data_IF_247310856197
#
_entry.id   IF_247310856197
#
_cell.length_a   1.000
_cell.length_b   1.000
_cell.length_c   1.000
_cell.angle_alpha   90.00
_cell.angle_beta   90.00
_cell.angle_gamma   90.00
#
_symmetry.space_group_name_H-M   'P 1'
#
loop_
_entity.id
_entity.type
_entity.pdbx_description
1 polymer ?
#
# COMPACT_ATOMS: atom_id res chain seq x y z
N UNK A 1 10.36 49.12 -26.65
CA UNK A 1 9.98 47.65 -26.09
C UNK A 1 10.53 48.17 -24.60
N UNK A 2 10.15 47.45 -23.85
CA UNK A 2 8.62 47.45 -23.47
C UNK A 2 8.19 47.25 -21.64
N UNK A 3 7.49 47.80 -21.58
CA UNK A 3 6.67 48.34 -20.02
C UNK A 3 6.41 47.25 -19.34
N UNK A 4 7.44 47.51 -18.21
CA UNK A 4 6.74 47.10 -16.75
C UNK A 4 5.80 49.11 -16.57
N UNK A 5 5.18 48.73 -15.61
CA UNK A 5 4.28 47.92 -14.70
C UNK A 5 3.10 48.53 -14.52
N UNK A 6 2.22 47.30 -13.26
CA UNK A 6 1.28 48.28 -12.54
C UNK A 6 -0.12 48.01 -12.65
N UNK A 7 -0.90 46.55 -12.02
CA UNK A 7 -1.93 46.74 -12.24
C UNK A 7 -2.48 46.52 -11.33
N UNK A 8 -2.31 47.39 -10.55
CA UNK A 8 -3.36 47.18 -9.13
C UNK A 8 -4.67 47.81 -9.64
N UNK A 9 -5.73 46.83 -9.41
CA UNK A 9 -7.19 47.14 -9.78
C UNK A 9 -7.81 48.05 -8.46
N UNK A 10 -8.09 49.05 -8.48
CA UNK A 10 -8.17 49.61 -7.32
C UNK A 10 -9.36 49.49 -6.84
N UNK A 11 -9.66 48.88 -5.59
CA UNK A 11 -10.95 48.31 -5.28
C UNK A 11 -11.43 49.40 -4.80
N UNK A 12 -12.43 50.13 -5.53
CA UNK A 12 -13.27 51.61 -5.15
C UNK A 12 -14.26 51.44 -4.10
N UNK A 13 -14.07 51.31 -2.92
CA UNK A 13 -15.11 51.09 -1.68
C UNK A 13 -16.99 51.12 -2.43
N UNK A 14 -17.65 50.27 -2.24
CA UNK A 14 -19.05 50.81 -2.95
C UNK A 14 -19.65 52.10 -2.22
N UNK A 15 -20.33 52.73 -2.81
CA UNK A 15 -20.63 54.03 -2.50
C UNK A 15 -22.15 53.48 -1.56
N UNK A 16 -22.53 53.83 -0.49
CA UNK A 16 -23.94 53.92 0.15
C UNK A 16 -25.10 54.12 -0.87
N UNK A 17 -25.67 53.20 -1.50
CA UNK A 17 -26.99 53.50 -2.18
C UNK A 17 -26.91 52.51 -3.22
N UNK A 18 -25.60 51.66 -3.83
CA UNK A 18 -26.02 50.89 -5.09
C UNK A 18 -26.37 49.93 -4.39
N UNK A 19 -27.53 49.26 -5.36
CA UNK A 19 -28.17 47.59 -4.65
C UNK A 19 -26.70 46.36 -4.97
N UNK A 20 -26.65 46.18 -3.73
CA UNK A 20 -25.70 44.61 -4.22
C UNK A 20 -26.15 44.22 -5.00
N UNK A 21 -24.96 43.41 -6.12
CA UNK A 21 -25.52 42.96 -7.22
C UNK A 21 -26.36 41.64 -6.88
N UNK A 22 -27.21 41.23 -7.25
CA UNK A 22 -27.65 40.07 -7.20
C UNK A 22 -26.54 38.74 -7.22
N UNK A 23 -27.04 38.26 -5.85
CA UNK A 23 -26.12 36.66 -5.60
C UNK A 23 -26.76 36.22 -6.75
N UNK A 24 -25.55 35.73 -7.28
CA UNK A 24 -26.13 34.66 -8.68
C UNK A 24 -26.31 33.22 -8.00
N UNK A 25 -27.27 32.72 -7.82
CA UNK A 25 -27.59 31.35 -7.63
C UNK A 25 -27.30 30.56 -8.55
N UNK A 26 -26.20 30.67 -9.00
CA UNK A 26 -25.59 29.86 -10.49
C UNK A 26 -24.37 29.23 -9.48
N UNK A 27 -24.13 29.38 -8.27
CA UNK A 27 -22.92 28.25 -7.47
C UNK A 27 -24.27 27.52 -6.93
N UNK A 28 -25.19 27.14 -6.91
CA UNK A 28 -26.59 26.26 -6.77
C UNK A 28 -26.43 25.54 -7.73
N UNK A 29 -25.87 25.08 -8.30
CA UNK A 29 -25.76 24.00 -9.13
C UNK A 29 -25.90 22.61 -8.86
N UNK A 30 -26.50 21.96 -7.65
CA UNK A 30 -26.74 20.80 -6.92
C UNK A 30 -28.00 20.45 -7.70
N UNK A 31 -28.01 19.31 -8.27
CA UNK A 31 -28.89 18.57 -9.28
C UNK A 31 -30.17 18.53 -8.47
N UNK A 32 -31.19 18.49 -8.69
CA UNK A 32 -32.67 18.00 -7.68
C UNK A 32 -32.57 17.40 -7.18
N UNK A 33 -31.63 16.13 -7.38
CA UNK A 33 -31.90 14.79 -6.30
C UNK A 33 -30.66 14.79 -5.56
N UNK A 34 -30.01 15.79 -5.20
CA UNK A 34 -28.97 15.26 -4.71
C UNK A 34 -28.91 16.10 -3.04
N UNK A 35 -29.46 15.08 -2.40
CA UNK A 35 -30.03 15.28 -1.41
C UNK A 35 -28.23 14.85 -0.39
N UNK A 36 -27.23 15.27 -0.07
CA UNK A 36 -25.79 14.54 0.46
C UNK A 36 -26.11 14.03 1.10
N UNK A 37 -26.93 14.10 2.18
CA UNK A 37 -27.11 13.01 2.94
C UNK A 37 -27.80 11.71 2.84
N UNK A 38 -28.59 11.22 1.52
CA UNK A 38 -29.07 10.05 1.17
C UNK A 38 -27.74 9.28 0.48
N UNK A 39 -27.86 8.44 1.57
CA UNK A 39 -27.22 6.77 0.61
C UNK A 39 -28.25 6.68 -0.49
N UNK A 40 -26.60 6.24 -1.61
CA UNK A 40 -27.61 5.85 -2.73
C UNK A 40 -26.91 4.31 -3.21
N UNK A 41 -28.03 3.43 -2.90
CA UNK A 41 -27.77 2.17 -2.48
C UNK A 41 -27.82 1.24 -3.59
N UNK A 42 -28.23 2.05 -5.09
CA UNK A 42 -27.66 1.43 -6.22
C UNK A 42 -26.44 1.46 -6.57
N UNK A 43 -25.54 2.22 -6.33
CA UNK A 43 -24.23 2.56 -5.95
C UNK A 43 -23.07 0.81 -5.51
N UNK A 44 -23.70 1.11 -3.91
CA UNK A 44 -23.31 0.26 -3.00
C UNK A 44 -23.58 -1.02 -3.74
N UNK A 45 -24.69 -1.29 -4.34
CA UNK A 45 -24.86 -3.01 -4.97
C UNK A 45 -24.05 -3.16 -5.96
N UNK A 46 -23.67 -2.45 -6.64
CA UNK A 46 -23.03 -2.63 -8.07
C UNK A 46 -21.50 -2.21 -7.67
N UNK A 47 -21.09 -1.67 -6.33
CA UNK A 47 -19.82 -1.47 -6.26
C UNK A 47 -19.41 -2.44 -5.74
N UNK A 48 -19.95 -3.26 -4.69
CA UNK A 48 -19.92 -4.54 -4.16
C UNK A 48 -20.30 -5.80 -5.12
N UNK A 49 -20.69 -5.81 -5.65
CA UNK A 49 -21.21 -7.07 -6.81
C UNK A 49 -19.89 -6.85 -7.67
N UNK A 50 -19.85 -6.31 -8.21
CA UNK A 50 -18.53 -5.51 -9.14
C UNK A 50 -17.18 -5.65 -8.65
N UNK A 51 -16.81 -5.82 -7.46
CA UNK A 51 -15.88 -5.67 -6.31
C UNK A 51 -15.95 -7.62 -6.70
N UNK A 52 -16.99 -7.80 -6.01
CA UNK A 52 -16.81 -9.48 -5.57
C UNK A 52 -16.54 -10.36 -7.14
N UNK A 53 -17.06 -9.92 -8.13
CA UNK A 53 -16.72 -10.29 -9.56
C UNK A 53 -15.17 -10.28 -10.20
N UNK A 54 -14.97 -8.83 -10.02
CA UNK A 54 -13.42 -8.46 -10.02
C UNK A 54 -12.23 -9.20 -9.77
N UNK A 55 -12.67 -9.80 -8.30
CA UNK A 55 -12.05 -10.48 -7.40
C UNK A 55 -12.02 -11.58 -7.52
N UNK A 56 -12.63 -12.27 -7.82
CA UNK A 56 -13.47 -13.72 -8.54
C UNK A 56 -12.72 -13.96 -10.31
N UNK A 57 -13.07 -12.93 -11.18
CA UNK A 57 -11.74 -13.21 -12.77
C UNK A 57 -10.58 -13.23 -12.11
N UNK A 58 -9.98 -12.38 -11.63
CA UNK A 58 -8.40 -12.42 -11.02
C UNK A 58 -8.22 -13.47 -10.23
N UNK A 59 -8.92 -13.81 -9.44
CA UNK A 59 -8.06 -14.97 -8.77
C UNK A 59 -8.08 -16.16 -10.15
N UNK A 60 -9.26 -16.13 -10.60
CA UNK A 60 -9.32 -17.42 -11.92
C UNK A 60 -8.22 -17.28 -13.03
N UNK A 61 -8.17 -15.91 -13.50
CA UNK A 61 -6.76 -15.74 -14.10
C UNK A 61 -5.34 -16.18 -13.43
N UNK A 62 -4.89 -15.55 -12.08
CA UNK A 62 -3.53 -16.24 -11.42
C UNK A 62 -3.38 -17.82 -11.29
N UNK A 63 -5.39 -18.26 -10.97
CA UNK A 63 -4.86 -20.06 -11.20
C UNK A 63 -5.09 -20.64 -12.73
N UNK A 64 -5.56 -19.92 -13.36
CA UNK A 64 -5.12 -20.04 -15.17
C UNK A 64 -3.64 -20.07 -15.60
N UNK A 65 -2.67 -19.04 -14.83
CA UNK A 65 -1.56 -18.66 -15.43
C UNK A 65 -0.66 -20.07 -14.56
N UNK A 66 -0.87 -20.46 -13.12
CA UNK A 66 -0.08 -20.98 -12.71
C UNK A 66 -0.36 -22.33 -13.13
N UNK A 67 -1.83 -23.23 -13.38
CA UNK A 67 -1.86 -24.31 -13.63
C UNK A 67 -2.13 -25.21 -15.01
N UNK A 68 -2.51 -24.13 -15.67
CA UNK A 68 -2.53 -24.00 -17.24
C UNK A 68 -1.58 -23.50 -17.96
N UNK A 69 -0.24 -23.64 -17.68
CA UNK A 69 0.63 -22.78 -19.18
C UNK A 69 0.61 -23.31 -20.48
N UNK A 70 -0.25 -24.42 -21.00
CA UNK A 70 -0.23 -25.17 -22.01
C UNK A 70 -1.06 -24.03 -22.97
N UNK A 71 -1.89 -23.48 -22.05
CA UNK A 71 -3.03 -22.41 -22.64
C UNK A 71 -2.29 -21.10 -23.32
N UNK A 72 -1.54 -21.27 -22.74
CA UNK A 72 -0.29 -19.74 -23.62
C UNK A 72 1.22 -20.10 -24.16
N UNK A 73 1.07 -21.28 -25.11
CA UNK A 73 2.05 -22.14 -25.21
C UNK A 73 3.54 -22.24 -24.61
N UNK A 74 3.15 -22.26 -23.50
CA UNK A 74 4.06 -22.93 -22.59
C UNK A 74 5.39 -21.61 -22.50
N UNK A 75 5.09 -20.59 -22.72
CA UNK A 75 5.99 -19.73 -23.08
C UNK A 75 6.11 -18.51 -21.30
N UNK A 76 6.89 -19.06 -20.61
CA UNK A 76 6.97 -17.99 -19.59
C UNK A 76 7.20 -16.32 -19.39
N UNK A 77 7.49 -15.74 -20.49
CA UNK A 77 7.73 -14.41 -20.62
C UNK A 77 6.23 -13.90 -20.91
N UNK A 78 5.21 -14.56 -21.78
CA UNK A 78 3.81 -14.45 -22.33
C UNK A 78 3.27 -14.70 -20.83
N UNK A 79 3.36 -15.39 -20.21
CA UNK A 79 2.58 -15.35 -18.80
C UNK A 79 3.03 -14.18 -18.19
N UNK A 80 4.39 -14.07 -17.88
CA UNK A 80 4.48 -12.97 -16.89
C UNK A 80 4.14 -11.36 -17.64
N UNK A 81 4.49 -11.11 -18.61
CA UNK A 81 3.23 -10.05 -19.42
C UNK A 81 2.11 -9.84 -19.21
N UNK A 82 1.04 -11.30 -19.20
CA UNK A 82 -0.28 -11.12 -19.28
C UNK A 82 -0.63 -10.89 -17.19
N UNK A 83 -0.01 -11.92 -16.54
CA UNK A 83 0.26 -11.80 -15.12
C UNK A 83 0.46 -10.00 -15.04
N UNK A 84 1.19 -9.58 -15.52
CA UNK A 84 1.77 -7.92 -14.94
C UNK A 84 0.37 -7.06 -15.78
N UNK A 85 -0.20 -7.25 -17.20
CA UNK A 85 -1.64 -6.78 -17.16
C UNK A 85 -2.90 -6.73 -16.37
N UNK A 86 -2.99 -8.30 -16.20
CA UNK A 86 -4.17 -8.80 -15.71
C UNK A 86 -4.06 -7.85 -13.95
N UNK A 87 -2.61 -8.73 -13.42
CA UNK A 87 -2.28 -7.59 -11.94
C UNK A 87 -2.64 -6.62 -11.59
N UNK A 88 -1.97 -5.93 -12.92
CA UNK A 88 -2.10 -3.89 -12.37
C UNK A 88 -3.92 -3.49 -12.70
N UNK A 89 -4.39 -4.05 -13.77
CA UNK A 89 -5.88 -4.29 -14.29
C UNK A 89 -6.87 -4.48 -13.79
N UNK A 90 -6.30 -5.68 -12.53
CA UNK A 90 -7.34 -5.90 -11.67
C UNK A 90 -7.24 -5.60 -10.52
N UNK A 91 -5.96 -4.77 -10.02
CA UNK A 91 -5.95 -4.20 -9.16
C UNK A 91 -6.75 -2.71 -9.43
N UNK A 92 -6.69 -2.29 -10.24
CA UNK A 92 -7.37 -0.81 -10.80
C UNK A 92 -8.78 -1.27 -10.40
N UNK A 93 -9.52 -2.50 -11.33
CA UNK A 93 -11.06 -2.80 -11.34
C UNK A 93 -11.11 -2.98 -10.25
N UNK A 94 -10.31 -3.20 -9.34
CA UNK A 94 -10.95 -3.90 -7.53
C UNK A 94 -10.67 -1.75 -6.72
N UNK A 95 -10.18 -1.33 -7.17
CA UNK A 95 -10.22 0.10 -6.48
C UNK A 95 -11.17 0.89 -7.09
N UNK A 96 -11.57 0.42 -8.37
CA UNK A 96 -12.47 1.33 -8.94
C UNK A 96 -13.79 0.87 -8.33
N UNK A 97 -13.85 -0.75 -7.85
CA UNK A 97 -15.34 -0.84 -7.60
C UNK A 97 -15.30 -0.75 -6.10
N UNK A 98 -14.36 -0.54 -4.86
CA UNK A 98 -14.24 -0.58 -3.74
C UNK A 98 -14.82 1.63 -3.57
N UNK A 99 -14.47 1.80 -4.05
CA UNK A 99 -14.12 3.36 -4.57
C UNK A 99 -15.69 3.78 -4.65
N UNK A 100 -16.46 3.21 -5.70
CA UNK A 100 -17.88 3.04 -6.21
C UNK A 100 -18.73 2.86 -5.04
N UNK A 101 -18.16 1.46 -4.30
CA UNK A 101 -19.29 0.92 -3.10
C UNK A 101 -19.08 2.24 -1.82
N UNK A 102 -17.96 2.64 -1.30
CA UNK A 102 -17.35 3.70 -0.11
C UNK A 102 -17.98 5.08 -0.99
N UNK A 103 -18.60 5.25 -2.01
CA UNK A 103 -19.50 6.69 -2.45
C UNK A 103 -20.50 6.67 -2.35
N UNK A 104 -21.36 4.87 -2.31
CA UNK A 104 -22.18 5.03 -2.19
C UNK A 104 -22.66 4.84 -0.59
N UNK A 105 -21.95 5.11 0.34
CA UNK A 105 -22.68 4.88 1.96
C UNK A 105 -22.93 6.37 2.12
N UNK A 106 -23.64 6.77 3.16
CA UNK A 106 -24.07 7.78 3.57
C UNK A 106 -23.15 9.16 3.87
N UNK A 107 -23.09 10.45 3.45
CA UNK A 107 -22.57 11.20 3.63
C UNK A 107 -20.73 11.40 4.58
N UNK A 108 -21.49 11.19 6.13
CA UNK A 108 -20.52 11.16 7.21
C UNK A 108 -19.43 9.99 7.04
N UNK A 109 -20.79 8.71 6.62
CA UNK A 109 -19.53 7.21 6.71
C UNK A 109 -18.37 7.57 5.79
N UNK A 110 -18.79 8.05 4.23
CA UNK A 110 -18.04 7.87 3.39
C UNK A 110 -16.89 8.23 3.37
N UNK A 111 -17.23 9.91 4.04
CA UNK A 111 -15.69 10.96 4.34
C UNK A 111 -14.78 10.43 5.18
N UNK A 112 -15.49 9.31 6.33
CA UNK A 112 -14.55 8.48 6.99
C UNK A 112 -14.31 7.24 6.80
N UNK A 113 -14.36 6.49 5.73
CA UNK A 113 -13.99 5.67 5.54
C UNK A 113 -13.31 5.55 3.81
N UNK A 114 -13.19 6.34 3.62
CA UNK A 114 -12.45 6.65 2.37
C UNK A 114 -11.11 6.08 2.26
N UNK A 115 -10.55 7.20 3.44
CA UNK A 115 -8.86 6.21 3.66
C UNK A 115 -8.69 5.09 3.61
N UNK A 116 -9.49 4.22 4.61
CA UNK A 116 -9.59 2.95 4.84
C UNK A 116 -9.60 2.28 3.92
N UNK A 117 -10.55 2.71 2.79
CA UNK A 117 -11.10 1.54 1.83
C UNK A 117 -9.58 1.75 0.86
N UNK A 118 -8.69 2.50 0.69
CA UNK A 118 -7.28 2.71 -0.39
C UNK A 118 -6.61 1.57 0.66
N UNK A 119 -6.58 1.90 1.72
CA UNK A 119 -5.91 0.82 2.97
C UNK A 119 -6.44 -0.43 2.76
N UNK A 120 -7.66 -0.96 2.72
CA UNK A 120 -8.32 -2.23 2.74
C UNK A 120 -7.89 -3.20 2.28
N UNK A 121 -7.40 -3.08 0.66
CA UNK A 121 -6.69 -4.43 -0.12
C UNK A 121 -5.55 -4.80 0.56
N UNK A 122 -4.24 -3.73 0.96
CA UNK A 122 -3.18 -4.03 1.42
C UNK A 122 -3.15 -4.44 2.62
N UNK A 123 -4.31 -4.33 3.78
CA UNK A 123 -3.88 -5.09 5.02
C UNK A 123 -4.70 -6.31 4.91
N UNK A 124 -5.55 -6.80 3.87
CA UNK A 124 -6.10 -8.01 3.38
C UNK A 124 -5.29 -8.66 3.07
N UNK A 125 -4.02 -8.42 2.33
CA UNK A 125 -3.14 -9.06 1.67
C UNK A 125 -1.93 -9.47 2.89
N UNK A 126 -1.69 -8.25 4.02
CA UNK A 126 -1.02 -8.81 4.52
C UNK A 126 -1.67 -9.85 6.08
N UNK A 127 -3.18 -9.42 6.08
CA UNK A 127 -3.41 -10.41 7.00
C UNK A 127 -3.82 -12.17 6.25
N UNK A 128 -4.00 -12.29 4.89
CA UNK A 128 -3.94 -13.30 4.28
C UNK A 128 -2.53 -14.00 4.37
N UNK A 129 -1.36 -13.25 3.79
CA UNK A 129 -0.46 -13.89 3.67
C UNK A 129 0.73 -13.88 4.72
N UNK A 130 0.63 -13.40 5.67
CA UNK A 130 1.26 -13.14 6.83
C UNK A 130 1.00 -13.16 8.31
N UNK A 131 -0.48 -13.02 8.26
CA UNK A 131 -1.13 -13.06 9.70
C UNK A 131 -1.76 -14.37 10.23
N UNK A 132 -2.49 -14.77 8.96
CA UNK A 132 -2.63 -16.09 8.67
C UNK A 132 -2.12 -17.36 8.81
N UNK A 133 -0.83 -17.37 8.25
CA UNK A 133 -0.18 -18.31 8.55
C UNK A 133 1.10 -18.49 9.68
N UNK A 134 1.27 -16.86 10.23
CA UNK A 134 1.25 -16.98 11.18
C UNK A 134 0.76 -17.49 12.87
N UNK A 135 -0.55 -17.13 12.40
CA UNK A 135 -1.74 -17.37 13.68
C UNK A 135 -1.77 -18.84 13.62
N UNK A 136 -1.31 -19.74 12.41
CA UNK A 136 -1.67 -21.08 11.89
C UNK A 136 0.12 -21.54 12.84
N UNK A 137 1.08 -21.10 12.50
CA UNK A 137 1.97 -21.82 12.99
C UNK A 137 2.36 -21.47 14.48
N UNK A 138 1.56 -20.46 15.03
CA UNK A 138 1.48 -20.24 16.54
C UNK A 138 0.34 -21.83 17.20
N UNK A 139 -0.40 -21.39 16.36
CA UNK A 139 -1.60 -23.13 16.62
C UNK A 139 -1.00 -24.18 16.62
N UNK A 140 -0.29 -24.76 15.80
CA UNK A 140 0.62 -25.86 15.45
C UNK A 140 1.56 -25.91 16.47
N UNK A 141 2.81 -25.02 16.67
CA UNK A 141 3.58 -24.88 17.77
C UNK A 141 2.72 -25.73 19.11
N UNK A 142 1.83 -25.55 19.16
CA UNK A 142 0.94 -26.44 20.24
C UNK A 142 0.62 -28.03 20.25
N UNK A 143 0.47 -28.12 18.43
CA UNK A 143 0.65 -29.61 18.63
C UNK A 143 1.52 -30.31 18.51
N UNK A 144 1.07 -31.99 18.34
CA UNK A 144 2.24 -32.39 17.58
C UNK A 144 3.04 -32.85 16.10
N UNK A 145 4.27 -33.51 16.08
CA UNK A 145 4.77 -33.37 14.76
C UNK A 145 3.67 -33.20 13.69
N UNK A 146 2.74 -34.20 13.64
CA UNK A 146 1.68 -34.40 12.51
C UNK A 146 0.57 -33.39 12.52
N UNK A 147 0.70 -32.32 13.39
CA UNK A 147 -0.72 -31.93 13.64
C UNK A 147 -1.69 -32.59 14.12
N UNK A 148 -1.92 -34.00 14.74
CA UNK A 148 -3.06 -34.35 15.13
C UNK A 148 -3.47 -34.39 16.24
N UNK A 149 -2.88 -33.99 17.76
CA UNK A 149 -2.90 -33.41 18.67
C UNK A 149 -2.58 -32.62 19.40
N UNK A 150 -3.02 -32.20 20.26
CA UNK A 150 -2.43 -30.96 21.24
C UNK A 150 -1.70 -31.29 22.16
N UNK A 151 -0.76 -31.03 22.17
CA UNK A 151 0.45 -31.27 23.25
C UNK A 151 0.93 -30.03 24.70
N UNK A 152 0.09 -29.57 24.13
CA UNK A 152 0.17 -27.79 24.82
C UNK A 152 1.99 -27.56 24.63
N UNK A 153 2.48 -27.19 25.64
CA UNK A 153 3.49 -26.30 26.37
C UNK A 153 4.61 -27.61 26.00
N UNK A 154 5.10 -28.63 25.99
CA UNK A 154 5.87 -29.99 25.99
C UNK A 154 6.98 -29.36 24.63
N UNK A 155 6.68 -28.87 23.92
CA UNK A 155 7.49 -28.89 22.36
C UNK A 155 8.37 -27.44 23.21
N UNK A 156 7.81 -27.08 23.56
CA UNK A 156 8.68 -25.25 23.93
C UNK A 156 9.68 -25.78 25.06
N UNK A 157 9.22 -26.60 25.86
CA UNK A 157 10.51 -26.97 27.14
C UNK A 157 11.30 -28.12 26.62
N UNK A 158 11.01 -29.10 25.74
CA UNK A 158 12.27 -29.42 24.71
C UNK A 158 13.19 -29.00 24.37
N UNK A 159 12.45 -27.76 22.97
CA UNK A 159 13.39 -26.59 22.66
C UNK A 159 14.45 -26.07 23.67
N UNK A 160 13.59 -25.33 24.30
CA UNK A 160 14.32 -24.18 25.65
C UNK A 160 15.84 -25.51 26.41
N UNK A 161 15.25 -26.72 26.42
CA UNK A 161 16.48 -27.13 27.18
C UNK A 161 17.55 -28.27 26.10
N UNK A 162 17.33 -27.94 24.92
CA UNK A 162 18.09 -28.74 24.09
C UNK A 162 19.31 -27.92 24.09
N UNK A 163 20.77 -27.90 24.17
CA UNK A 163 22.26 -27.71 23.89
C UNK A 163 22.18 -27.40 22.60
N UNK A 164 21.63 -27.94 21.24
CA UNK A 164 21.80 -27.19 20.36
C UNK A 164 21.08 -26.61 19.61
N UNK A 165 19.85 -26.12 20.53
CA UNK A 165 19.01 -24.78 19.91
C UNK A 165 19.58 -23.83 20.81
N UNK A 166 20.31 -23.67 22.21
CA UNK A 166 21.01 -22.80 22.85
C UNK A 166 22.53 -22.00 21.72
N UNK A 167 22.74 -23.59 21.47
CA UNK A 167 24.06 -23.17 20.43
C UNK A 167 23.63 -22.18 19.37
N UNK A 168 22.62 -23.00 18.64
CA UNK A 168 22.22 -22.02 17.61
C UNK A 168 21.31 -20.65 17.95
N UNK A 169 21.06 -20.80 18.95
CA UNK A 169 20.60 -19.12 19.74
C UNK A 169 21.92 -18.15 19.94
N UNK A 170 22.90 -18.88 20.13
CA UNK A 170 24.02 -18.11 20.43
C UNK A 170 24.86 -17.48 19.15
N UNK A 171 24.90 -18.76 18.32
CA UNK A 171 25.34 -18.28 16.99
C UNK A 171 25.10 -17.35 16.16
N UNK A 172 23.66 -17.30 16.02
CA UNK A 172 22.61 -16.18 15.43
C UNK A 172 22.63 -14.54 16.38
N UNK A 173 22.89 -14.90 17.50
CA UNK A 173 23.04 -13.55 18.44
C UNK A 173 24.03 -12.80 17.99
N UNK A 174 25.41 -13.93 17.90
CA UNK A 174 26.68 -13.51 17.47
C UNK A 174 26.96 -12.56 16.47
N UNK A 175 26.03 -13.74 15.14
CA UNK A 175 26.31 -13.07 13.77
C UNK A 175 25.02 -11.52 13.44
N UNK A 176 23.86 -11.91 14.04
CA UNK A 176 23.24 -10.27 14.77
C UNK A 176 24.12 -9.33 14.74
N UNK A 177 25.28 -9.58 15.60
CA UNK A 177 25.89 -8.43 16.55
C UNK A 177 26.84 -7.81 15.71
N UNK A 178 27.98 -9.17 15.24
CA UNK A 178 29.35 -8.90 14.78
C UNK A 178 28.40 -8.11 12.76
N UNK A 179 27.91 -8.54 12.63
CA UNK A 179 28.09 -8.78 11.20
C UNK A 179 27.65 -6.91 11.08
N UNK A 180 26.20 -5.99 11.74
CA UNK A 180 26.00 -5.08 11.65
C UNK A 180 26.82 -4.17 12.08
N UNK A 181 27.74 -4.03 12.59
CA UNK A 181 28.65 -3.77 13.93
C UNK A 181 30.24 -3.53 12.69
N UNK A 182 30.52 -4.96 12.23
CA UNK A 182 31.72 -4.52 11.49
C UNK A 182 30.99 -3.83 9.80
N UNK A 183 29.93 -4.00 9.49
CA UNK A 183 29.30 -3.23 8.07
C UNK A 183 28.97 -1.81 8.83
N UNK A 184 28.85 -1.24 9.62
CA UNK A 184 28.58 0.18 10.27
C UNK A 184 29.90 0.79 10.20
N UNK A 185 31.17 0.18 10.93
CA UNK A 185 32.21 0.16 11.60
C UNK A 185 32.72 0.67 9.45
N UNK A 186 33.03 -0.01 9.07
CA UNK A 186 33.58 -0.11 7.40
C UNK A 186 33.25 1.10 7.12
N UNK A 187 31.54 1.16 7.02
CA UNK A 187 30.94 2.08 5.91
C UNK A 187 30.83 3.96 6.65
N UNK A 188 31.44 3.81 8.36
CA UNK A 188 32.34 5.06 8.62
C UNK A 188 33.46 5.11 8.35
N UNK A 189 34.27 4.14 8.07
CA UNK A 189 35.59 4.59 7.86
C UNK A 189 35.99 5.07 6.52
N UNK A 190 35.38 4.42 5.28
CA UNK A 190 35.32 4.62 4.03
C UNK A 190 34.91 5.95 3.78
N UNK A 191 33.35 6.33 4.63
CA UNK A 191 32.87 7.35 4.81
C UNK A 191 33.80 8.46 5.17
N UNK A 192 34.32 8.50 5.83
CA UNK A 192 35.56 9.39 6.71
C UNK A 192 37.05 9.64 5.53
N UNK A 193 37.26 8.72 5.16
CA UNK A 193 38.28 8.43 3.69
C UNK A 193 37.87 9.49 2.78
N UNK A 194 36.38 9.21 2.33
CA UNK A 194 36.12 9.83 1.44
C UNK A 194 36.37 11.22 1.12
N UNK A 195 35.42 11.68 2.54
CA UNK A 195 35.44 13.21 3.34
C UNK A 195 36.88 13.76 3.05
N UNK A 196 37.99 12.85 3.38
CA UNK A 196 39.52 13.84 3.55
C UNK A 196 39.71 13.69 1.97
N UNK A 197 40.05 12.78 1.02
CA UNK A 197 40.09 12.64 -0.09
C UNK A 197 39.07 13.90 -1.04
N UNK A 198 38.09 13.80 -0.83
CA UNK A 198 37.31 15.37 -1.14
C UNK A 198 38.02 16.35 -1.79
N UNK A 199 38.96 17.18 -0.71
CA UNK A 199 39.18 18.00 -0.34
C UNK A 199 40.62 18.17 -0.84
N UNK A 200 41.46 16.88 -1.06
CA UNK A 200 42.47 16.89 -2.13
C UNK A 200 42.06 16.63 -3.42
N UNK A 201 41.55 16.61 -4.06
CA UNK A 201 40.45 16.49 -5.22
C UNK A 201 40.06 17.60 -6.31
N UNK A 202 39.83 18.65 -4.68
CA UNK A 202 39.29 20.02 -5.48
C UNK A 202 40.34 20.68 -6.06
N UNK A 203 41.52 20.40 -5.66
CA UNK A 203 42.92 20.84 -6.49
C UNK A 203 43.23 20.54 -7.48
N UNK A 204 43.02 19.39 -7.89
CA UNK A 204 43.48 18.64 -9.16
C UNK A 204 42.26 18.62 -10.16
N UNK A 205 41.03 18.53 -9.58
CA UNK A 205 40.13 19.09 -10.87
C UNK A 205 39.99 20.18 -11.11
N UNK A 206 40.44 21.65 -10.35
CA UNK A 206 39.88 23.12 -10.55
C UNK A 206 41.34 23.57 -11.44
N UNK A 207 42.52 22.49 -11.43
CA UNK A 207 43.58 22.84 -12.26
C UNK A 207 43.97 22.33 -13.56
N UNK A 208 42.81 22.11 -14.29
CA UNK A 208 42.85 21.62 -15.69
C UNK A 208 41.65 21.96 -16.13
#
# INVERSE_FOLDING_TARGET
>A
MTAGTDNTVDVEAPEPGDPTPPEDGRLNGGDPGSNPEAARPAKIVIGLVGFVIAGWFMWNACLSFAYYPQWYGNSKILIGLLALVVGVGGAYLLFYFLNMFVEGLPGPISRWLMPYAFLAPGYAFIGLMLLYPAIQTINYSFANADATEYVGLDNYRTVLTSSQFHEAIFNNILWLIVVPVTTVCFGVVVAVLADKLSTNGEKVSKSV
#
